data_IF_354613134030
#
_entry.id   IF_354613134030
#
_cell.length_a   1.000
_cell.length_b   1.000
_cell.length_c   1.000
_cell.angle_alpha   90.00
_cell.angle_beta   90.00
_cell.angle_gamma   90.00
#
_symmetry.space_group_name_H-M   'P 1'
#
loop_
_entity.id
_entity.type
_entity.pdbx_description
1 polymer ?
#
# COMPACT_ATOMS: atom_id res chain seq x y z
N UNK A 1 1.72 -51.68 46.16
CA UNK A 1 2.79 -51.87 44.49
C UNK A 1 1.80 -51.04 43.76
N UNK A 2 0.21 -50.94 43.52
CA UNK A 2 -0.75 -50.15 43.25
C UNK A 2 -0.47 -48.87 43.40
N UNK A 3 -0.47 -48.59 44.42
CA UNK A 3 -0.24 -47.23 44.83
C UNK A 3 1.01 -46.02 44.46
N UNK A 4 2.03 -46.98 44.26
CA UNK A 4 3.58 -46.52 43.73
C UNK A 4 3.52 -46.22 41.59
N UNK A 5 2.30 -47.03 41.62
CA UNK A 5 1.83 -46.84 40.51
C UNK A 5 1.13 -46.07 39.54
N UNK A 6 0.08 -45.56 40.56
CA UNK A 6 -0.98 -44.69 40.66
C UNK A 6 -0.36 -43.00 40.53
N UNK A 7 0.63 -43.11 41.74
CA UNK A 7 1.26 -41.95 42.10
C UNK A 7 2.36 -41.20 41.11
N UNK A 8 3.09 -42.45 40.11
CA UNK A 8 4.06 -41.91 39.34
C UNK A 8 2.82 -41.48 37.65
N UNK A 9 2.08 -41.98 37.64
CA UNK A 9 0.75 -41.55 36.42
C UNK A 9 0.58 -40.19 37.03
N UNK A 10 -0.02 -39.91 37.86
CA UNK A 10 -0.45 -38.72 38.88
C UNK A 10 0.87 -37.28 38.72
N UNK A 11 1.98 -37.82 38.64
CA UNK A 11 3.30 -36.52 38.28
C UNK A 11 3.32 -36.59 37.43
N UNK A 12 3.36 -37.83 36.27
CA UNK A 12 3.54 -37.48 34.81
C UNK A 12 2.66 -36.68 34.18
N UNK A 13 1.20 -37.13 34.89
CA UNK A 13 0.29 -36.22 34.10
C UNK A 13 0.66 -34.54 34.32
N UNK A 14 0.51 -34.46 35.75
CA UNK A 14 1.24 -33.21 35.84
C UNK A 14 1.92 -32.16 35.31
N UNK A 15 2.79 -33.13 35.28
CA UNK A 15 4.25 -32.76 34.28
C UNK A 15 3.80 -32.50 33.29
N UNK A 16 2.92 -33.08 32.21
CA UNK A 16 2.29 -33.15 30.88
C UNK A 16 1.30 -31.92 30.73
N UNK A 17 -0.02 -31.32 31.75
CA UNK A 17 -0.14 -30.68 32.13
C UNK A 17 0.30 -28.92 32.36
N UNK A 18 1.71 -29.43 33.41
CA UNK A 18 2.45 -27.75 33.23
C UNK A 18 3.66 -27.59 32.04
N UNK A 19 3.88 -28.95 31.54
CA UNK A 19 4.62 -28.13 29.99
C UNK A 19 3.61 -28.51 29.13
N UNK A 20 2.06 -28.18 29.48
CA UNK A 20 1.48 -27.82 28.16
C UNK A 20 1.00 -26.20 28.24
N UNK A 21 0.90 -25.48 29.53
CA UNK A 21 1.13 -24.61 30.26
C UNK A 21 2.01 -23.26 29.58
N UNK A 22 3.03 -24.42 29.58
CA UNK A 22 3.91 -23.31 29.62
C UNK A 22 4.47 -22.91 27.53
N UNK A 23 3.75 -24.07 26.74
CA UNK A 23 3.22 -24.03 25.50
C UNK A 23 2.94 -23.07 24.99
N UNK A 24 1.56 -22.31 25.64
CA UNK A 24 0.41 -21.26 25.42
C UNK A 24 0.76 -19.83 25.72
N UNK A 25 2.19 -19.54 26.49
CA UNK A 25 2.13 -17.98 26.79
C UNK A 25 3.09 -17.46 25.34
N UNK A 26 1.57 -17.14 24.14
CA UNK A 26 2.54 -16.76 23.01
C UNK A 26 2.45 -14.74 23.77
N UNK A 27 4.14 -14.46 23.86
CA UNK A 27 4.10 -12.96 24.58
C UNK A 27 3.39 -12.31 23.00
N UNK A 28 1.77 -11.96 23.84
CA UNK A 28 1.18 -10.77 23.11
C UNK A 28 2.08 -9.83 23.06
N UNK A 29 3.01 -9.00 22.54
CA UNK A 29 4.09 -7.79 22.05
C UNK A 29 2.55 -6.74 22.67
N UNK A 30 3.49 -6.34 23.74
CA UNK A 30 2.73 -5.61 24.41
C UNK A 30 2.47 -4.33 23.36
N UNK A 31 2.29 -3.99 22.39
CA UNK A 31 2.30 -2.30 21.87
C UNK A 31 2.14 -1.29 22.93
N UNK A 32 3.16 -0.63 23.18
CA UNK A 32 2.92 0.88 24.31
C UNK A 32 2.48 1.79 23.16
N UNK A 33 1.22 1.92 23.14
CA UNK A 33 0.97 3.43 22.15
C UNK A 33 0.87 4.88 23.14
N UNK A 34 2.11 5.57 22.88
CA UNK A 34 1.52 6.81 23.16
C UNK A 34 0.51 7.28 23.32
N UNK A 35 0.23 9.02 23.90
CA UNK A 35 -1.07 9.67 24.14
C UNK A 35 -1.47 10.33 22.66
N UNK A 36 -2.45 10.43 22.24
CA UNK A 36 -2.94 9.97 20.88
C UNK A 36 -2.93 12.14 20.88
N UNK A 37 -2.46 12.40 19.24
CA UNK A 37 -1.79 13.61 19.38
C UNK A 37 -3.08 14.37 18.08
N UNK A 38 -3.92 15.64 18.26
CA UNK A 38 -4.82 16.01 17.08
C UNK A 38 -3.56 17.13 16.33
N UNK A 39 -3.44 16.26 14.64
CA UNK A 39 -2.68 17.19 14.00
C UNK A 39 -3.55 18.50 13.85
N UNK A 40 -4.57 18.16 13.21
CA UNK A 40 -5.60 18.55 12.61
C UNK A 40 -6.79 19.52 13.46
N UNK A 41 -7.11 20.56 13.35
CA UNK A 41 -8.46 20.36 14.52
C UNK A 41 -9.54 21.05 13.83
N UNK A 42 -10.46 20.80 14.08
CA UNK A 42 -12.18 21.31 13.85
C UNK A 42 -12.67 20.34 12.64
N UNK A 43 -13.85 20.68 12.61
CA UNK A 43 -14.78 19.87 11.67
C UNK A 43 -14.73 20.49 10.53
N UNK A 44 -13.50 20.12 9.59
CA UNK A 44 -12.76 20.60 8.08
C UNK A 44 -14.06 19.36 7.48
N UNK A 45 -15.28 19.23 7.05
CA UNK A 45 -15.63 18.83 5.43
C UNK A 45 -14.39 18.54 4.26
N UNK A 46 -14.55 17.37 4.22
CA UNK A 46 -14.04 17.06 2.91
C UNK A 46 -12.50 16.82 3.29
N UNK A 47 -11.68 17.09 4.16
CA UNK A 47 -10.59 16.08 4.97
C UNK A 47 -10.35 15.09 4.70
N UNK A 48 -9.20 14.16 4.05
CA UNK A 48 -9.16 12.78 3.72
C UNK A 48 -7.76 12.70 3.46
N UNK A 49 -8.27 11.18 2.98
CA UNK A 49 -6.76 10.43 2.45
C UNK A 49 -5.17 10.91 3.26
N UNK A 50 -5.04 10.83 4.28
CA UNK A 50 -3.92 10.93 5.10
C UNK A 50 -2.90 10.18 4.24
N UNK A 51 -1.31 10.10 3.89
CA UNK A 51 -0.41 9.37 4.25
C UNK A 51 0.63 9.90 4.76
N UNK A 52 1.46 9.10 5.12
CA UNK A 52 2.44 9.00 6.43
C UNK A 52 4.04 8.63 5.62
N UNK A 53 4.95 9.02 5.51
CA UNK A 53 6.03 8.95 5.16
C UNK A 53 7.62 9.19 6.34
N UNK A 54 8.47 8.34 6.47
CA UNK A 54 9.60 8.77 7.69
C UNK A 54 10.41 9.33 6.83
N UNK A 55 11.02 11.12 7.29
CA UNK A 55 12.31 11.34 6.38
C UNK A 55 13.46 11.02 7.57
N UNK A 56 14.67 12.00 7.30
CA UNK A 56 15.34 11.64 7.96
C UNK A 56 15.59 11.81 9.45
N UNK A 57 16.52 11.25 10.17
CA UNK A 57 16.38 10.50 11.57
C UNK A 57 14.71 10.09 12.28
N UNK A 58 13.88 9.15 11.11
CA UNK A 58 13.02 8.69 11.18
C UNK A 58 11.44 9.65 11.36
N UNK A 59 11.84 10.78 11.24
CA UNK A 59 10.65 11.62 11.50
C UNK A 59 9.64 11.57 10.51
N UNK A 60 8.05 11.26 11.36
CA UNK A 60 6.89 11.51 10.32
C UNK A 60 6.74 12.64 9.65
N UNK A 61 6.11 12.45 8.40
CA UNK A 61 5.75 13.74 7.40
C UNK A 61 4.47 12.97 6.96
N UNK A 62 3.40 13.76 7.81
CA UNK A 62 2.10 13.53 7.42
C UNK A 62 1.53 14.28 6.49
N UNK A 63 0.61 13.92 5.36
CA UNK A 63 0.33 14.14 4.34
C UNK A 63 -1.38 14.44 4.61
N UNK A 64 -2.55 14.87 4.09
CA UNK A 64 -3.74 14.85 3.51
C UNK A 64 -4.45 15.64 2.96
N UNK A 65 -5.82 15.55 2.41
CA UNK A 65 -6.11 16.37 0.63
C UNK A 65 -7.80 17.00 1.80
N UNK A 66 -8.15 18.36 0.75
CA UNK A 66 -9.55 18.53 1.06
C UNK A 66 -9.68 18.48 -0.01
N UNK A 67 -10.94 17.68 -0.23
CA UNK A 67 -11.81 17.19 -0.88
C UNK A 67 -12.99 18.38 -1.67
N UNK A 68 -13.71 19.45 -1.02
CA UNK A 68 -14.06 19.96 -1.39
C UNK A 68 -13.11 21.61 -1.97
N UNK A 69 -13.91 22.28 -2.25
CA UNK A 69 -13.26 23.50 -3.50
C UNK A 69 -12.83 24.39 -1.96
N UNK A 70 -11.80 25.22 -1.94
CA UNK A 70 -10.88 24.80 -3.15
C UNK A 70 -10.05 23.51 -2.25
N UNK A 71 -9.99 22.55 -3.58
CA UNK A 71 -8.99 21.44 -3.14
C UNK A 71 -7.53 22.05 -2.47
N UNK A 72 -7.04 21.32 -2.00
CA UNK A 72 -5.19 21.31 -1.39
C UNK A 72 -5.06 20.21 -0.90
N UNK A 73 -3.42 20.32 -0.52
CA UNK A 73 -3.11 19.29 -0.51
C UNK A 73 -2.03 19.88 1.32
N UNK A 74 -2.27 19.45 2.49
CA UNK A 74 -1.30 19.92 3.43
C UNK A 74 -1.02 19.10 3.96
N UNK A 75 0.49 19.04 5.28
CA UNK A 75 1.01 18.63 5.59
C UNK A 75 1.68 19.23 6.49
N UNK A 76 2.36 18.15 7.81
CA UNK A 76 2.70 18.58 9.23
C UNK A 76 3.85 17.37 9.22
N UNK A 77 5.00 17.87 9.40
CA UNK A 77 6.46 17.25 10.06
C UNK A 77 6.74 17.41 11.48
N UNK A 78 6.85 16.05 12.25
CA UNK A 78 7.47 16.13 13.11
C UNK A 78 8.62 16.25 13.52
N UNK A 79 9.44 17.31 14.37
CA UNK A 79 10.41 18.05 14.32
C UNK A 79 11.41 17.44 15.92
N UNK A 80 11.08 15.97 16.37
CA UNK A 80 11.56 15.28 17.50
C UNK A 80 10.75 15.55 18.82
N UNK A 81 9.77 16.29 18.97
CA UNK A 81 9.05 16.57 20.20
C UNK A 81 7.50 16.76 20.11
N UNK A 82 7.35 17.45 18.71
CA UNK A 82 5.57 18.10 18.00
C UNK A 82 5.82 18.16 16.57
N UNK A 83 4.80 17.64 16.05
CA UNK A 83 4.46 17.93 15.06
C UNK A 83 4.38 19.11 14.76
N UNK A 84 4.77 20.13 13.77
CA UNK A 84 4.46 21.75 13.17
C UNK A 84 3.01 22.15 12.82
N UNK A 85 3.07 22.99 12.79
CA UNK A 85 1.62 23.76 12.78
C UNK A 85 1.33 23.23 10.67
N UNK A 86 0.28 22.63 10.69
CA UNK A 86 -0.18 22.65 9.19
C UNK A 86 0.49 23.66 8.49
N UNK A 87 1.11 22.86 7.53
CA UNK A 87 1.03 24.20 5.78
C UNK A 87 0.75 23.47 4.71
N UNK A 88 0.35 24.10 3.75
CA UNK A 88 0.06 24.25 2.18
C UNK A 88 1.19 23.47 1.51
N UNK A 89 0.90 22.44 1.00
CA UNK A 89 1.41 21.80 -0.47
C UNK A 89 0.85 22.85 -1.73
N UNK A 90 1.84 23.18 -1.89
CA UNK A 90 1.26 24.17 -3.42
C UNK A 90 1.06 23.25 -4.73
N UNK A 91 0.01 22.92 -5.61
CA UNK A 91 -0.38 22.13 -6.46
C UNK A 91 -0.58 23.15 -7.66
N UNK A 92 -0.68 23.34 -8.59
CA UNK A 92 -1.52 24.14 -9.68
C UNK A 92 -2.71 24.06 -10.07
N UNK A 93 -2.71 22.44 -9.92
CA UNK A 93 -4.11 22.27 -10.50
C UNK A 93 -4.19 20.55 -9.65
N UNK A 94 -5.29 19.92 -8.90
CA UNK A 94 -5.71 18.85 -8.63
C UNK A 94 -7.13 18.34 -8.50
N UNK A 95 -6.75 17.14 -8.95
CA UNK A 95 -7.71 15.77 -8.86
C UNK A 95 -7.55 14.97 -7.60
N UNK A 96 -8.93 15.49 -6.85
CA UNK A 96 -9.02 14.71 -5.54
C UNK A 96 -10.81 14.07 -5.53
N UNK A 97 -10.37 12.61 -5.47
CA UNK A 97 -12.28 12.21 -5.06
C UNK A 97 -12.15 11.18 -4.19
N UNK A 98 -12.91 10.68 -3.40
CA UNK A 98 -13.35 9.36 -2.48
C UNK A 98 -11.82 8.55 -2.57
N UNK A 99 -11.39 8.09 -3.94
CA UNK A 99 -10.17 7.51 -4.02
C UNK A 99 -9.13 7.62 -5.07
N UNK A 100 -9.25 8.89 -5.38
CA UNK A 100 -8.27 9.23 -6.45
C UNK A 100 -7.75 10.66 -5.10
N UNK A 101 -6.23 10.71 -5.65
CA UNK A 101 -5.49 11.41 -4.77
C UNK A 101 -4.19 11.41 -4.83
N UNK A 102 -3.53 12.51 -4.31
CA UNK A 102 -1.86 12.74 -4.17
C UNK A 102 -1.55 11.23 -3.56
N UNK A 103 -0.36 11.31 -3.89
CA UNK A 103 0.69 9.56 -3.47
C UNK A 103 1.99 10.48 -2.66
N UNK A 104 2.83 9.57 -1.76
CA UNK A 104 4.05 10.35 -1.06
C UNK A 104 4.85 9.18 -1.09
N UNK A 105 5.93 9.26 -1.37
CA UNK A 105 7.19 8.71 -0.61
C UNK A 105 8.02 9.30 -0.58
N UNK A 106 9.08 8.43 0.52
CA UNK A 106 10.78 9.44 1.05
C UNK A 106 11.80 8.26 0.97
N UNK A 107 13.05 9.24 0.81
CA UNK A 107 13.83 8.28 1.16
C UNK A 107 14.82 9.35 1.82
N UNK A 108 15.49 9.27 3.21
CA UNK A 108 15.72 10.02 3.80
C UNK A 108 15.00 11.64 3.81
N UNK A 109 15.28 12.89 3.62
CA UNK A 109 15.44 14.23 3.01
C UNK A 109 14.58 14.26 1.63
N UNK A 110 14.40 13.61 0.81
CA UNK A 110 14.05 13.20 -0.30
C UNK A 110 12.74 12.90 -0.24
N UNK A 111 11.68 13.60 -0.48
CA UNK A 111 10.53 13.47 -0.88
C UNK A 111 9.52 13.54 -2.34
N UNK A 112 8.57 12.33 -2.56
CA UNK A 112 8.04 13.07 -3.93
C UNK A 112 6.71 13.04 -3.74
N UNK A 113 5.99 13.89 -4.11
CA UNK A 113 4.45 14.25 -4.06
C UNK A 113 4.29 13.75 -5.31
N UNK A 114 3.11 12.48 -6.02
CA UNK A 114 2.54 12.48 -7.53
C UNK A 114 1.13 12.85 -7.22
N UNK A 115 0.61 13.45 -8.42
CA UNK A 115 -0.79 13.75 -8.05
C UNK A 115 -0.88 13.80 -9.40
N UNK A 116 -2.73 13.85 -9.49
CA UNK A 116 -3.05 13.90 -11.11
C UNK A 116 -3.98 15.30 -11.15
N UNK A 117 -3.36 15.70 -11.85
CA UNK A 117 -4.26 16.94 -12.57
C UNK A 117 -5.79 17.60 -12.45
N UNK A 118 -6.11 17.93 -11.76
CA UNK A 118 -7.75 18.29 -12.74
C UNK A 118 -7.63 18.50 -14.50
N UNK A 119 -9.37 17.61 -14.76
CA UNK A 119 -9.64 18.04 -16.32
C UNK A 119 -9.66 19.16 -16.90
N UNK A 120 -8.93 19.42 -17.45
CA UNK A 120 -9.08 20.96 -18.50
C UNK A 120 -8.36 20.96 -19.52
N UNK A 121 -8.51 20.86 -20.96
CA UNK A 121 -9.51 19.78 -21.39
C UNK A 121 -9.60 18.17 -20.66
N UNK A 122 -7.72 17.91 -20.85
CA UNK A 122 -6.78 16.90 -20.10
C UNK A 122 -6.41 16.98 -18.70
N UNK A 123 -6.44 15.48 -18.12
CA UNK A 123 -5.56 15.38 -16.73
C UNK A 123 -4.39 14.79 -17.43
N UNK A 124 -3.43 15.00 -16.17
CA UNK A 124 -2.18 14.38 -16.43
C UNK A 124 -1.16 14.29 -15.02
N UNK A 125 -0.20 13.54 -15.27
CA UNK A 125 0.57 12.48 -13.74
C UNK A 125 1.38 13.81 -13.74
N UNK A 126 1.42 14.58 -12.55
CA UNK A 126 2.83 14.88 -12.28
C UNK A 126 3.41 14.70 -10.95
N UNK A 127 4.75 15.31 -10.89
CA UNK A 127 4.96 15.10 -9.51
C UNK A 127 5.95 16.37 -9.30
N UNK A 128 5.94 16.95 -7.86
CA UNK A 128 6.88 17.56 -7.16
C UNK A 128 7.93 16.68 -5.97
N UNK A 129 9.03 17.62 -5.95
CA UNK A 129 10.07 16.59 -5.09
C UNK A 129 10.41 17.83 -4.10
N UNK A 130 10.82 17.64 -2.63
CA UNK A 130 11.66 18.23 -1.43
C UNK A 130 12.96 17.89 -1.53
N UNK A 131 13.88 18.16 -1.00
CA UNK A 131 15.14 17.35 -0.64
C UNK A 131 15.61 18.34 0.89
N UNK A 132 14.76 18.82 1.17
CA UNK A 132 14.46 19.33 2.80
C UNK A 132 13.46 18.32 4.35
N UNK A 133 13.08 17.38 3.67
CA UNK A 133 12.21 16.41 4.45
C UNK A 133 10.17 17.20 3.93
N UNK A 134 10.11 17.40 3.12
CA UNK A 134 8.90 17.72 2.75
C UNK A 134 8.76 19.50 3.28
N UNK A 135 9.66 20.10 3.79
CA UNK A 135 9.44 21.61 4.12
C UNK A 135 8.78 22.26 2.87
N UNK A 136 9.67 22.61 2.00
CA UNK A 136 9.98 23.30 -0.34
C UNK A 136 9.69 22.26 -0.47
N UNK A 137 8.88 22.33 -1.83
CA UNK A 137 8.69 21.39 -2.81
C UNK A 137 9.16 22.53 -4.15
N UNK A 138 9.74 21.25 -5.11
CA UNK A 138 10.13 21.85 -6.44
C UNK A 138 8.65 22.43 -7.35
N UNK A 139 9.36 23.36 -8.44
CA UNK A 139 8.41 23.41 -9.54
C UNK A 139 7.53 21.83 -9.68
N UNK A 140 6.60 21.59 -11.02
CA UNK A 140 6.01 20.41 -10.99
C UNK A 140 6.67 19.79 -12.43
N UNK A 141 7.08 18.31 -12.39
CA UNK A 141 7.15 17.78 -13.56
C UNK A 141 6.26 17.06 -14.11
N UNK A 142 5.96 17.12 -15.43
CA UNK A 142 4.99 16.41 -15.91
C UNK A 142 5.13 14.98 -16.20
N UNK A 143 5.32 13.82 -15.51
CA UNK A 143 5.48 12.42 -15.29
C UNK A 143 4.82 11.85 -16.85
N UNK A 144 3.40 11.88 -16.94
CA UNK A 144 2.76 11.17 -17.94
C UNK A 144 2.99 12.08 -19.57
N UNK A 145 2.60 11.03 -20.34
CA UNK A 145 3.14 11.66 -21.91
C UNK A 145 1.85 12.66 -22.12
N UNK A 146 2.38 13.45 -23.17
CA UNK A 146 1.38 14.43 -23.56
C UNK A 146 0.18 13.82 -24.59
N UNK A 147 -1.08 13.71 -24.05
CA UNK A 147 -1.68 12.97 -25.02
C UNK A 147 -2.87 14.23 -24.85
N UNK A 148 -3.74 14.41 -25.94
CA UNK A 148 -5.50 14.39 -26.47
C UNK A 148 -6.17 13.38 -26.28
N UNK A 149 -5.73 11.95 -26.40
CA UNK A 149 -6.61 10.56 -26.83
C UNK A 149 -6.57 9.61 -25.49
N UNK A 150 -5.76 10.06 -24.39
CA UNK A 150 -6.00 9.51 -23.21
C UNK A 150 -6.21 10.10 -21.98
N UNK A 151 -6.74 9.82 -21.33
CA UNK A 151 -6.44 9.99 -19.86
C UNK A 151 -6.18 9.24 -18.74
N UNK A 152 -5.70 9.76 -17.98
CA UNK A 152 -4.60 9.04 -16.28
C UNK A 152 -5.56 8.89 -15.13
N UNK A 153 -5.59 8.00 -14.69
CA UNK A 153 -5.61 8.24 -13.38
C UNK A 153 -4.75 7.13 -12.57
N UNK A 154 -4.98 7.05 -11.10
CA UNK A 154 -4.14 6.34 -10.42
C UNK A 154 -3.28 6.15 -9.81
N UNK A 155 -2.12 7.92 -9.80
CA UNK A 155 -0.83 7.65 -9.88
C UNK A 155 -0.73 7.25 -8.48
N UNK A 156 1.18 6.70 -8.16
CA UNK A 156 1.48 6.14 -7.37
C UNK A 156 3.06 6.51 -7.33
N UNK A 157 3.95 6.00 -6.34
CA UNK A 157 5.71 6.08 -6.76
C UNK A 157 5.84 5.40 -5.43
N UNK A 158 7.66 4.85 -5.40
CA UNK A 158 8.02 4.50 -4.63
C UNK A 158 9.77 5.71 -5.04
N UNK A 159 10.40 5.28 -3.65
CA UNK A 159 11.88 5.52 -4.04
C UNK A 159 12.90 4.45 -3.89
N UNK A 160 13.80 4.56 -4.97
CA UNK A 160 14.83 3.53 -4.92
C UNK A 160 16.08 3.79 -4.54
N UNK A 161 16.71 2.52 -4.57
CA UNK A 161 17.91 2.74 -3.64
C UNK A 161 18.91 4.15 -3.94
N UNK A 162 18.54 4.85 -4.85
CA UNK A 162 19.55 5.84 -5.46
C UNK A 162 18.65 7.31 -5.48
N UNK A 163 17.61 7.14 -4.38
CA UNK A 163 16.94 8.04 -4.13
C UNK A 163 15.90 8.67 -5.34
N UNK A 164 15.81 8.05 -6.14
CA UNK A 164 14.97 8.11 -8.08
C UNK A 164 13.84 8.05 -7.36
N UNK A 165 12.75 8.61 -8.03
CA UNK A 165 11.52 8.08 -8.03
C UNK A 165 11.03 6.76 -9.24
N UNK A 166 10.09 6.21 -8.93
CA UNK A 166 9.79 5.37 -10.02
C UNK A 166 8.50 4.87 -9.63
N UNK A 167 7.51 5.54 -10.85
CA UNK A 167 5.82 6.32 -10.40
C UNK A 167 5.50 4.76 -11.75
N UNK A 168 4.20 4.55 -10.89
CA UNK A 168 3.23 3.90 -11.71
C UNK A 168 1.65 5.05 -12.08
N UNK A 169 1.07 4.38 -12.98
CA UNK A 169 -0.61 5.27 -13.01
C UNK A 169 -1.15 4.29 -14.28
N UNK A 170 -2.25 4.65 -13.60
CA UNK A 170 -3.42 3.67 -15.32
C UNK A 170 -3.18 4.84 -16.41
N UNK A 171 -3.53 4.84 -17.51
CA UNK A 171 -4.22 5.25 -18.72
C UNK A 171 -5.38 4.67 -19.13
N UNK A 172 -5.83 5.26 -20.02
CA UNK A 172 -7.19 4.68 -20.67
C UNK A 172 -7.71 5.20 -21.97
N UNK A 173 -8.02 5.11 -22.77
CA UNK A 173 -8.84 5.85 -23.99
C UNK A 173 -9.56 6.84 -23.59
N UNK A 174 -9.91 7.90 -24.20
CA UNK A 174 -10.88 8.93 -23.63
C UNK A 174 -12.36 8.90 -24.20
N UNK A 175 -12.64 7.06 -24.49
CA UNK A 175 -13.96 6.34 -23.67
C UNK A 175 -13.89 5.61 -22.49
N UNK A 176 -13.09 5.79 -22.34
CA UNK A 176 -12.57 5.08 -20.93
C UNK A 176 -12.68 3.31 -20.90
N UNK A 177 -11.90 3.06 -22.09
CA UNK A 177 -11.92 1.77 -22.84
C UNK A 177 -10.29 1.48 -22.79
N UNK A 178 -10.01 0.52 -22.96
CA UNK A 178 -8.27 -0.14 -23.35
C UNK A 178 -7.69 0.38 -22.01
N UNK A 179 -7.81 0.21 -20.74
CA UNK A 179 -6.76 0.54 -19.50
C UNK A 179 -5.46 -0.47 -19.61
N UNK A 180 -4.65 0.71 -19.27
CA UNK A 180 -3.14 0.28 -19.22
C UNK A 180 -2.67 0.20 -17.82
N UNK A 181 -2.03 -0.46 -17.39
CA UNK A 181 -0.70 -0.04 -16.09
C UNK A 181 0.54 0.25 -16.41
N UNK A 182 0.77 1.35 -16.37
CA UNK A 182 2.12 2.10 -16.73
C UNK A 182 3.19 2.37 -15.60
N UNK A 183 4.56 2.42 -16.06
CA UNK A 183 5.67 2.36 -14.98
C UNK A 183 6.24 3.67 -15.85
N UNK A 184 7.29 4.25 -15.28
CA UNK A 184 8.41 5.45 -15.19
C UNK A 184 9.53 5.57 -14.17
N UNK A 185 10.23 5.51 -14.99
CA UNK A 185 11.72 5.44 -14.09
C UNK A 185 12.19 6.71 -13.70
N UNK A 186 12.70 7.29 -12.98
CA UNK A 186 13.68 8.62 -13.23
C UNK A 186 15.35 8.07 -12.56
N UNK A 187 16.13 9.18 -13.43
CA UNK A 187 17.66 8.81 -12.73
C UNK A 187 18.11 9.97 -12.32
N UNK A 188 17.34 11.39 -12.17
CA UNK A 188 17.58 12.54 -11.92
C UNK A 188 17.22 13.17 -10.87
N UNK A 189 16.21 12.65 -10.14
CA UNK A 189 15.62 13.09 -9.12
C UNK A 189 14.22 13.17 -9.76
N UNK A 190 13.52 12.96 -10.12
CA UNK A 190 12.40 13.58 -10.80
C UNK A 190 12.20 14.35 -12.06
N UNK A 191 13.69 14.89 -12.28
CA UNK A 191 13.52 15.80 -13.84
C UNK A 191 13.19 15.26 -14.58
N UNK A 192 13.27 13.89 -15.33
CA UNK A 192 12.75 13.69 -16.42
C UNK A 192 12.61 12.26 -16.29
N UNK A 193 11.59 11.34 -16.93
CA UNK A 193 11.38 9.48 -16.56
C UNK A 193 11.88 9.31 -18.22
N UNK A 194 11.99 7.68 -18.48
CA UNK A 194 12.00 7.04 -19.16
C UNK A 194 10.69 7.01 -19.91
N UNK A 195 10.74 6.16 -20.90
CA UNK A 195 9.50 5.87 -21.84
C UNK A 195 8.93 5.28 -21.00
N UNK A 196 7.37 4.95 -20.75
CA UNK A 196 6.36 4.09 -20.22
C UNK A 196 6.72 2.60 -21.01
N UNK A 197 6.32 1.74 -19.81
CA UNK A 197 6.29 -0.06 -20.04
C UNK A 197 5.29 -0.29 -19.33
N UNK A 198 4.04 -0.36 -20.50
CA UNK A 198 3.05 -1.18 -19.95
C UNK A 198 2.74 -2.64 -19.17
N UNK A 199 2.99 -2.30 -18.16
CA UNK A 199 3.22 -3.55 -17.17
C UNK A 199 1.91 -4.32 -17.17
N UNK A 200 0.58 -4.33 -17.24
CA UNK A 200 -0.43 -4.95 -17.88
C UNK A 200 -1.03 -6.00 -19.07
N UNK A 201 0.00 -5.07 -19.64
CA UNK A 201 0.30 -6.24 -21.47
C UNK A 201 0.87 -8.20 -20.70
N UNK A 202 1.52 -8.02 -19.32
CA UNK A 202 1.84 -9.55 -18.90
C UNK A 202 0.71 -10.22 -18.36
N UNK A 203 -0.26 -9.49 -18.41
CA UNK A 203 -1.55 -10.64 -17.75
C UNK A 203 -2.49 -10.60 -18.45
N UNK A 204 -3.31 -11.61 -18.62
CA UNK A 204 -4.54 -11.88 -19.50
C UNK A 204 -5.96 -10.45 -18.80
N UNK A 205 -6.27 -10.12 -19.78
CA UNK A 205 -7.53 -8.58 -19.65
C UNK A 205 -7.19 -7.64 -19.68
N UNK A 206 -7.76 -6.89 -18.92
CA UNK A 206 -7.17 -5.62 -18.55
C UNK A 206 -7.18 -5.19 -16.68
N UNK A 207 -6.11 -4.32 -16.47
CA UNK A 207 -5.85 -3.79 -15.00
C UNK A 207 -7.63 -3.29 -14.47
N UNK A 208 -7.67 -3.44 -13.48
CA UNK A 208 -8.87 -3.20 -12.59
C UNK A 208 -8.98 -1.23 -12.83
N UNK A 209 -9.74 -1.29 -13.33
CA UNK A 209 -9.45 0.61 -13.68
C UNK A 209 -10.26 1.56 -12.31
N UNK A 210 -10.51 0.85 -11.49
CA UNK A 210 -10.36 1.80 -10.32
C UNK A 210 -9.71 1.60 -8.93
N UNK A 211 -8.79 0.35 -9.13
CA UNK A 211 -8.16 -0.25 -8.35
C UNK A 211 -6.69 0.23 -8.46
N UNK A 212 -5.86 1.53 -7.54
CA UNK A 212 -4.14 1.84 -7.47
C UNK A 212 -3.45 0.25 -7.71
N UNK A 213 -2.58 0.61 -8.30
CA UNK A 213 -1.40 -0.25 -8.29
C UNK A 213 -0.32 0.49 -6.88
N UNK A 214 0.69 -0.68 -6.19
CA UNK A 214 1.29 -0.54 -5.19
C UNK A 214 2.74 -1.02 -5.71
N UNK A 215 3.82 -0.33 -5.81
CA UNK A 215 5.00 -1.12 -6.11
C UNK A 215 6.01 -0.85 -4.82
N UNK A 216 6.82 -1.60 -4.89
CA UNK A 216 8.00 -1.78 -3.73
C UNK A 216 8.91 -2.31 -4.77
N UNK A 217 10.36 -1.46 -4.48
CA UNK A 217 11.45 -1.11 -5.14
C UNK A 217 12.81 -1.63 -3.88
N UNK A 218 13.70 -2.70 -4.45
CA UNK A 218 14.75 -3.39 -4.06
C UNK A 218 16.52 -3.24 -4.52
N UNK A 219 17.11 -2.00 -4.78
CA UNK A 219 18.18 -2.31 -5.06
C UNK A 219 17.29 -2.45 -7.29
N UNK A 220 17.93 -3.17 -8.07
CA UNK A 220 17.51 -3.24 -9.44
C UNK A 220 16.16 -3.97 -9.36
N UNK A 221 15.75 -4.95 -8.27
CA UNK A 221 14.51 -5.34 -8.16
C UNK A 221 13.61 -4.72 -8.04
N UNK A 222 12.06 -4.40 -8.57
CA UNK A 222 10.94 -3.28 -8.66
C UNK A 222 9.79 -4.75 -8.88
N UNK A 223 9.05 -4.34 -8.25
CA UNK A 223 7.85 -5.23 -8.30
C UNK A 223 6.32 -4.55 -8.36
N UNK A 224 5.76 -4.49 -9.26
CA UNK A 224 4.12 -3.53 -9.30
C UNK A 224 3.29 -4.67 -9.02
N UNK A 225 2.50 -4.24 -7.91
CA UNK A 225 0.98 -5.19 -7.39
C UNK A 225 0.03 -4.62 -7.86
N UNK A 226 -0.55 -4.83 -8.89
CA UNK A 226 -2.07 -4.69 -9.18
C UNK A 226 -3.37 -5.57 -9.42
N UNK A 227 -4.84 -5.11 -9.26
CA UNK A 227 -5.56 -6.06 -9.26
C UNK A 227 -6.05 -5.86 -10.98
N UNK A 228 -5.92 -6.84 -11.46
CA UNK A 228 -6.76 -7.43 -12.46
C UNK A 228 -7.94 -7.62 -13.23
N UNK A 229 -8.50 -7.45 -14.31
CA UNK A 229 -9.98 -7.95 -14.65
C UNK A 229 -10.43 -8.36 -15.94
N UNK A 230 -10.28 -10.00 -15.32
CA UNK A 230 -10.39 -11.01 -17.13
C UNK A 230 -11.95 -11.62 -16.69
N UNK A 231 -12.60 -11.26 -17.55
CA UNK A 231 -13.87 -11.72 -17.85
C UNK A 231 -14.54 -11.22 -16.16
N UNK A 232 -14.58 -10.01 -15.63
CA UNK A 232 -14.72 -9.85 -14.25
C UNK A 232 -13.99 -10.82 -13.12
N UNK A 233 -13.04 -11.64 -13.58
CA UNK A 233 -12.26 -12.07 -12.40
C UNK A 233 -11.47 -11.07 -11.67
N UNK A 234 -11.44 -10.80 -10.48
CA UNK A 234 -10.84 -9.73 -9.83
C UNK A 234 -9.57 -10.11 -9.24
N UNK A 235 -8.57 -11.12 -9.37
CA UNK A 235 -7.32 -11.29 -8.87
C UNK A 235 -6.11 -10.37 -8.80
N UNK A 236 -5.31 -10.76 -7.82
CA UNK A 236 -4.12 -9.79 -7.85
C UNK A 236 -2.87 -10.07 -8.40
N UNK A 237 -2.44 -9.67 -8.99
CA UNK A 237 -1.40 -9.54 -9.78
C UNK A 237 0.19 -8.75 -8.90
N UNK A 238 1.50 -9.84 -9.28
CA UNK A 238 2.88 -8.93 -8.67
C UNK A 238 3.70 -9.25 -10.38
N UNK A 239 4.16 -8.02 -10.74
CA UNK A 239 4.73 -8.00 -11.98
C UNK A 239 6.00 -7.67 -11.33
N UNK A 240 7.15 -8.35 -12.03
CA UNK A 240 8.89 -7.90 -11.89
C UNK A 240 9.98 -7.52 -12.72
N UNK A 241 10.15 -6.72 -12.33
CA UNK A 241 11.41 -5.75 -12.96
C UNK A 241 12.91 -6.16 -12.48
N UNK A 242 13.77 -6.31 -13.27
CA UNK A 242 15.23 -6.61 -12.40
C UNK A 242 16.40 -5.93 -12.93
N UNK A 243 15.74 -4.47 -13.79
CA UNK A 243 16.50 -3.26 -14.54
C UNK A 243 16.22 -2.06 -13.79
N UNK A 244 15.85 -1.95 -12.61
CA UNK A 244 14.98 -1.13 -11.57
C UNK A 244 13.51 -0.52 -12.19
N UNK A 245 13.12 -1.39 -12.98
CA UNK A 245 11.89 -0.16 -13.56
C UNK A 245 11.31 -0.45 -14.65
N UNK A 246 12.52 -0.16 -15.89
CA UNK A 246 12.60 -0.11 -16.75
C UNK A 246 11.92 -0.79 -17.72
N UNK A 247 12.36 -1.80 -17.75
CA UNK A 247 10.86 -3.02 -18.11
C UNK A 247 10.88 -4.33 -17.02
N UNK A 248 9.41 -4.68 -17.20
CA UNK A 248 9.06 -5.96 -16.55
C UNK A 248 8.79 -7.06 -17.72
N UNK A 249 9.13 -8.38 -16.97
CA UNK A 249 9.18 -9.75 -17.57
C UNK A 249 8.42 -10.70 -17.39
N UNK A 250 7.36 -10.77 -16.32
CA UNK A 250 6.58 -11.64 -15.90
C UNK A 250 5.51 -10.89 -15.10
N UNK A 251 3.96 -11.30 -14.23
CA UNK A 251 3.44 -11.16 -14.12
C UNK A 251 2.55 -12.08 -14.19
N UNK A 252 2.76 -12.92 -12.46
CA UNK A 252 2.20 -13.94 -11.86
C UNK A 252 0.43 -13.60 -11.04
N UNK A 253 0.01 -14.13 -11.42
CA UNK A 253 -1.54 -13.93 -10.52
C UNK A 253 -0.90 -14.93 -8.96
N UNK A 254 -1.13 -14.14 -7.98
CA UNK A 254 -0.92 -13.75 -6.40
C UNK A 254 -2.40 -14.48 -5.84
N UNK A 255 -3.35 -15.00 -6.32
CA UNK A 255 -5.04 -14.64 -6.19
C UNK A 255 -5.56 -15.78 -6.55
N UNK A 256 -5.78 -17.31 -5.65
CA UNK A 256 -6.59 -18.57 -5.53
C UNK A 256 -8.08 -18.24 -5.75
N UNK A 257 -8.35 -17.15 -5.13
CA UNK A 257 -9.59 -16.43 -4.67
C UNK A 257 -10.75 -16.68 -5.82
N UNK A 258 -9.72 -16.39 -7.02
CA UNK A 258 -10.74 -16.10 -8.23
C UNK A 258 -12.48 -15.36 -8.01
N UNK A 259 -12.24 -14.08 -7.40
CA UNK A 259 -13.28 -13.13 -6.90
C UNK A 259 -13.63 -12.25 -8.26
N UNK A 260 -15.24 -13.09 -8.78
CA UNK A 260 -16.12 -13.00 -9.64
C UNK A 260 -17.00 -11.35 -9.16
N UNK A 261 -16.83 -10.70 -9.70
CA UNK A 261 -17.13 -9.26 -9.35
C UNK A 261 -17.48 -8.30 -10.43
N UNK A 262 -18.70 -7.87 -10.88
CA UNK A 262 -19.00 -7.03 -12.22
C UNK A 262 -19.14 -5.62 -11.76
N UNK A 263 -18.50 -5.36 -10.66
CA UNK A 263 -18.54 -4.12 -10.02
C UNK A 263 -17.06 -3.89 -9.60
N UNK A 264 -16.79 -2.19 -9.58
CA UNK A 264 -15.54 -2.07 -8.84
C UNK A 264 -14.81 -2.35 -7.45
N UNK A 265 -14.21 -2.92 -6.78
CA UNK A 265 -13.60 -3.13 -5.74
C UNK A 265 -13.42 -1.91 -4.86
N UNK A 266 -12.51 -0.57 -5.48
CA UNK A 266 -11.53 0.16 -5.28
C UNK A 266 -11.12 -0.05 -4.19
N UNK A 267 -10.25 -1.27 -4.17
CA UNK A 267 -9.42 -2.00 -3.13
C UNK A 267 -7.69 -2.33 -3.88
N UNK A 268 -6.85 -2.13 -3.61
CA UNK A 268 -5.78 -1.92 -4.71
C UNK A 268 -4.77 -3.26 -3.77
N UNK A 269 -4.21 -4.18 -3.78
CA UNK A 269 -3.20 -5.01 -2.91
C UNK A 269 -2.15 -3.83 -2.99
N UNK A 270 -1.33 -4.08 -1.42
CA UNK A 270 -0.66 -3.23 -1.02
C UNK A 270 0.33 -4.24 -0.75
N UNK A 271 2.04 -3.77 -0.94
CA UNK A 271 3.03 -4.92 -0.53
C UNK A 271 3.94 -4.05 0.17
N UNK A 272 4.82 -4.73 0.96
CA UNK A 272 6.42 -4.33 1.35
C UNK A 272 7.45 -5.47 1.31
N UNK A 273 8.44 -4.96 1.14
CA UNK A 273 9.61 -6.45 1.45
C UNK A 273 9.72 -6.90 2.85
N UNK A 274 9.92 -7.92 2.95
CA UNK A 274 10.51 -8.77 4.03
C UNK A 274 11.11 -9.73 4.04
N UNK A 275 12.61 -9.72 4.29
CA UNK A 275 13.25 -10.77 3.98
C UNK A 275 13.53 -10.92 2.09
N UNK A 276 13.41 -11.94 1.55
CA UNK A 276 13.29 -12.58 0.45
C UNK A 276 11.90 -12.71 -0.32
N UNK A 277 10.67 -11.87 0.19
CA UNK A 277 9.48 -12.39 0.12
C UNK A 277 8.70 -10.58 0.39
N UNK A 278 8.05 -10.66 -1.11
CA UNK A 278 7.10 -9.30 -0.94
C UNK A 278 5.29 -10.07 0.34
N UNK A 279 5.49 -9.59 1.27
CA UNK A 279 4.18 -9.23 1.59
C UNK A 279 3.29 -8.33 1.77
N UNK A 280 1.88 -9.18 1.07
CA UNK A 280 0.67 -8.55 0.07
C UNK A 280 -0.50 -8.79 1.20
N UNK A 281 -0.97 -7.40 1.09
CA UNK A 281 -2.38 -7.58 1.50
C UNK A 281 -3.07 -7.37 0.50
N UNK A 282 -4.84 -8.17 0.33
CA UNK A 282 -5.33 -7.70 -0.72
C UNK A 282 -6.77 -8.03 -0.09
N UNK A 283 -8.06 -6.87 -0.16
CA UNK A 283 -8.81 -7.54 -0.01
C UNK A 283 -10.05 -8.60 -1.33
N UNK A 284 -10.34 -9.93 -1.12
CA UNK A 284 -10.95 -10.35 -1.60
C UNK A 284 -12.73 -10.61 -1.14
N UNK A 285 -13.61 -10.58 -1.91
CA UNK A 285 -15.24 -10.66 -1.49
C UNK A 285 -15.07 -12.00 -1.98
N UNK A 286 -14.67 -12.87 -2.31
CA UNK A 286 -14.84 -14.52 -2.91
C UNK A 286 -15.96 -14.99 -1.87
N UNK A 287 -16.66 -15.80 -2.03
CA UNK A 287 -17.35 -16.84 -1.25
C UNK A 287 -18.31 -15.89 -0.39
N UNK A 288 -18.71 -15.09 -0.84
CA UNK A 288 -19.63 -13.81 0.02
C UNK A 288 -19.55 -13.46 1.39
N UNK A 289 -17.54 -13.24 1.78
CA UNK A 289 -16.72 -13.01 2.69
C UNK A 289 -16.02 -11.58 2.18
N UNK A 290 -15.93 -10.19 2.97
CA UNK A 290 -15.51 -9.30 2.41
C UNK A 290 -14.02 -9.31 3.34
N UNK A 291 -13.14 -9.58 3.26
CA UNK A 291 -11.96 -10.05 4.18
C UNK A 291 -10.52 -9.66 2.80
N UNK A 292 -9.71 -9.28 4.31
CA UNK A 292 -8.59 -9.07 4.03
C UNK A 292 -7.32 -10.00 4.30
N UNK A 293 -7.05 -10.83 3.00
CA UNK A 293 -6.13 -11.98 3.17
C UNK A 293 -4.65 -11.14 2.57
N UNK A 294 -3.50 -12.01 3.49
CA UNK A 294 -2.12 -11.89 3.42
C UNK A 294 -1.83 -12.96 2.98
N UNK A 295 -0.33 -12.49 2.00
CA UNK A 295 0.37 -13.40 1.31
C UNK A 295 2.06 -13.43 1.68
N UNK A 296 3.29 -14.06 1.50
CA UNK A 296 3.90 -14.26 0.93
C UNK A 296 4.09 -13.91 -0.34
N UNK A 297 5.11 -13.70 -1.39
CA UNK A 297 5.03 -13.77 -2.41
C UNK A 297 7.11 -13.58 -2.52
N UNK A 298 7.63 -15.27 -2.83
CA UNK A 298 8.98 -14.89 -2.86
C UNK A 298 9.35 -13.88 -4.01
N UNK A 299 10.90 -13.24 -4.08
CA UNK A 299 10.67 -12.17 -4.88
C UNK A 299 11.66 -12.69 -5.83
N UNK A 300 12.19 -14.34 -6.25
CA UNK A 300 12.94 -14.76 -6.69
C UNK A 300 12.37 -15.89 -7.79
N UNK A 301 11.01 -16.19 -7.77
CA UNK A 301 10.15 -17.08 -8.38
C UNK A 301 8.81 -16.55 -8.85
N UNK A 302 8.13 -15.68 -7.57
CA UNK A 302 7.40 -14.89 -7.74
C UNK A 302 6.13 -16.16 -7.06
N UNK A 303 6.38 -17.57 -6.38
CA UNK A 303 5.69 -18.08 -5.76
C UNK A 303 5.15 -17.58 -4.58
N UNK A 304 3.82 -17.65 -4.52
CA UNK A 304 3.33 -16.96 -3.23
C UNK A 304 2.91 -18.34 -2.43
N UNK A 305 2.81 -18.30 -1.05
CA UNK A 305 2.75 -19.14 0.00
C UNK A 305 1.81 -19.91 0.87
N UNK A 306 1.03 -19.10 1.11
CA UNK A 306 -0.59 -19.22 0.90
C UNK A 306 -1.40 -18.04 1.48
N UNK A 307 -2.47 -18.02 1.31
CA UNK A 307 -3.60 -16.77 1.93
C UNK A 307 -4.06 -17.08 3.18
N UNK A 308 -3.61 -16.25 3.85
CA UNK A 308 -3.89 -16.08 5.48
C UNK A 308 -5.23 -15.06 6.10
N UNK A 309 -5.93 -15.00 6.39
CA UNK A 309 -6.94 -14.28 6.70
C UNK A 309 -6.43 -13.34 8.28
N UNK A 310 -6.01 -11.91 7.70
CA UNK A 310 -5.41 -11.25 8.45
C UNK A 310 -6.50 -11.50 10.18
N UNK A 311 -7.52 -11.16 9.77
CA UNK A 311 -8.30 -11.39 11.18
C UNK A 311 -10.01 -12.15 10.42
N UNK A 312 -9.89 -13.28 11.47
CA UNK A 312 -11.34 -14.46 11.22
C UNK A 312 -11.78 -14.11 11.41
N UNK A 313 -12.67 -12.44 12.17
CA UNK A 313 -13.62 -12.40 12.19
C UNK A 313 -14.68 -12.63 11.21
N UNK A 314 -16.00 -12.61 10.95
CA UNK A 314 -16.44 -13.47 9.69
C UNK A 314 -17.91 -12.29 9.04
N UNK A 315 -18.09 -11.47 10.32
CA UNK A 315 -19.13 -10.49 9.87
C UNK A 315 -18.00 -9.13 9.62
N UNK A 316 -18.95 -8.27 8.83
CA UNK A 316 -18.13 -6.95 8.73
C UNK A 316 -17.25 -7.13 7.04
N UNK A 317 -17.38 -5.77 6.24
CA UNK A 317 -16.75 -5.49 5.62
C UNK A 317 -15.11 -4.94 5.74
N UNK A 318 -13.91 -5.86 5.47
CA UNK A 318 -12.42 -5.02 5.28
C UNK A 318 -12.56 -4.71 4.06
N UNK A 319 -11.63 -3.33 4.05
CA UNK A 319 -11.59 -2.34 3.21
C UNK A 319 -10.40 -1.57 3.26
N UNK A 320 -9.70 -1.26 1.94
CA UNK A 320 -8.22 -0.28 2.19
C UNK A 320 -7.85 -0.68 3.47
N UNK A 321 -6.99 -1.60 2.63
CA UNK A 321 -5.98 -2.07 3.83
C UNK A 321 -4.28 -1.31 3.05
N UNK A 322 -3.71 -1.12 4.14
CA UNK A 322 -2.03 -0.25 3.81
C UNK A 322 -1.12 -1.27 5.23
N UNK A 323 -0.01 -1.83 4.58
CA UNK A 323 0.99 -2.69 4.77
C UNK A 323 2.52 -1.70 5.04
N UNK A 324 3.07 -1.55 6.31
CA UNK A 324 4.42 -0.98 6.29
C UNK A 324 4.85 -1.39 7.42
N UNK A 325 6.55 -1.78 7.08
CA UNK A 325 7.14 -2.71 8.75
C UNK A 325 8.37 -1.67 8.14
N UNK A 326 9.13 -2.80 8.60
CA UNK A 326 11.05 -2.56 9.18
C UNK A 326 11.65 -4.26 9.26
N UNK A 327 12.10 -4.26 8.42
CA UNK A 327 12.89 -6.51 8.47
C UNK A 327 10.97 -6.83 9.12
N UNK A 328 11.35 -8.06 9.93
CA UNK A 328 10.18 -8.47 10.19
C UNK A 328 8.84 -7.94 11.13
N UNK A 329 9.43 -6.94 11.48
CA UNK A 329 8.24 -5.85 11.77
C UNK A 329 7.40 -5.51 11.00
N UNK A 330 6.15 -5.63 10.85
CA UNK A 330 4.94 -5.59 9.78
C UNK A 330 3.65 -5.15 10.94
N UNK A 331 3.25 -4.00 9.66
CA UNK A 331 1.80 -3.66 10.66
C UNK A 331 0.85 -3.38 9.64
N UNK A 332 -0.31 -3.83 9.40
CA UNK A 332 -1.62 -3.19 8.25
C UNK A 332 -2.57 -2.61 9.80
N UNK A 333 -2.77 -1.53 8.29
CA UNK A 333 -4.22 -0.97 8.96
C UNK A 333 -5.20 -0.90 7.97
N UNK A 334 -6.61 -0.70 8.24
CA UNK A 334 -7.44 -1.48 7.60
C UNK A 334 -8.95 -0.57 7.99
N UNK A 335 -9.42 -0.39 7.22
CA UNK A 335 -11.10 -0.04 7.16
C UNK A 335 -12.05 -1.08 7.66
N UNK A 336 -13.33 -1.20 8.44
CA UNK A 336 -14.01 -1.80 8.77
C UNK A 336 -14.99 -1.82 9.33
N UNK A 337 -16.42 -2.44 8.96
CA UNK A 337 -17.81 -1.94 9.24
C UNK A 337 -18.74 -2.34 10.23
N UNK A 338 -18.02 -3.68 11.17
CA UNK A 338 -18.15 -4.74 12.33
C UNK A 338 -18.64 -3.65 13.46
N UNK A 339 -18.71 -2.84 13.62
CA UNK A 339 -18.95 -2.18 14.70
C UNK A 339 -20.25 -1.12 14.32
N UNK A 340 -20.82 -1.57 13.29
CA UNK A 340 -21.73 -0.83 12.49
C UNK A 340 -21.34 0.96 11.49
N UNK A 341 -20.39 1.20 12.31
CA UNK A 341 -19.45 1.96 11.88
C UNK A 341 -18.30 1.93 11.16
N UNK A 342 -17.64 3.05 10.08
CA UNK A 342 -16.40 2.27 9.39
C UNK A 342 -15.27 2.67 10.64
N UNK A 343 -14.48 1.82 11.11
CA UNK A 343 -13.15 1.97 12.48
C UNK A 343 -12.46 1.35 11.05
N UNK A 344 -11.07 2.20 12.00
CA UNK A 344 -9.97 1.95 11.73
C UNK A 344 -8.97 0.38 12.60
N UNK A 345 -8.61 -0.33 11.93
CA UNK A 345 -8.07 -1.60 12.40
C UNK A 345 -6.86 -1.70 12.44
N UNK A 346 -6.21 -2.01 13.24
CA UNK A 346 -4.59 -2.21 13.21
C UNK A 346 -4.25 -3.92 13.83
N UNK A 347 -3.70 -4.43 12.76
CA UNK A 347 -2.56 -5.71 13.85
C UNK A 347 -1.38 -5.30 12.93
N UNK A 348 -0.13 -6.46 13.53
CA UNK A 348 1.24 -6.24 13.75
C UNK A 348 1.82 -7.71 13.79
N UNK A 349 2.78 -8.04 13.25
CA UNK A 349 3.39 -9.47 13.28
C UNK A 349 5.23 -8.53 13.54
N UNK A 350 5.98 -9.32 14.43
CA UNK A 350 7.52 -9.48 14.53
C UNK A 350 8.09 -10.70 14.04
N UNK A 351 7.11 -11.34 12.95
CA UNK A 351 8.05 -12.72 12.63
C UNK A 351 8.20 -12.49 11.27
N UNK A 352 7.95 -11.25 10.54
CA UNK A 352 8.27 -11.10 8.85
C UNK A 352 6.92 -12.00 8.56
N UNK A 353 7.65 -12.23 7.18
CA UNK A 353 6.72 -13.21 6.48
C UNK A 353 6.55 -14.37 7.11
N UNK A 354 6.74 -14.87 7.85
CA UNK A 354 6.81 -16.02 8.97
C UNK A 354 5.22 -16.06 8.92
N UNK A 355 4.37 -15.36 8.78
CA UNK A 355 3.17 -15.04 9.57
C UNK A 355 2.23 -16.64 9.15
N UNK A 356 2.07 -16.41 10.62
CA UNK A 356 0.96 -17.79 11.07
C UNK A 356 0.06 -17.37 11.96
#
# INVERSE_FOLDING_TARGET
>A
YLLKKYKMTIKKMLYFLVLSLICNISDAQILNWSATQTISSGSQSGYGRPRVVTTANNFPLIMWTKTSSPKSVRASKWNGTSFSTPYDIVLPTLEVTGFIGPEIASKGDTVYVIFLSARSPNNYVYLISSFDGGLTFSDTVRVSDNSNTHKFAMPNVVVNTDGNPIVSYMTCTNSWTDWEQMVKVSSDFGNTFSSAFDVSALAPGEPCDCCKSSLVANGNEVFLLFRNNDMDVRNSYVAKSTDGGLTFTTADDIDDANWVIGSCPSTSPQGMLSGDSIVVVRRSGANSQNKLLLSAVNTTDLQYTYNHNIDPISFGMQNFPEIAGNGDTIGVVWQDNRNSYMDCFFSCSTTGANII
#
